data_IF_370186440118
#
_entry.id   IF_370186440118
#
_cell.length_a   1.000
_cell.length_b   1.000
_cell.length_c   1.000
_cell.angle_alpha   90.00
_cell.angle_beta   90.00
_cell.angle_gamma   90.00
#
_symmetry.space_group_name_H-M   'P 1'
#
loop_
_entity.id
_entity.type
_entity.pdbx_description
1 polymer ?
#
# COMPACT_ATOMS: atom_id res chain seq x y z
N UNK A 1 -24.56 -27.48 -33.75
CA UNK A 1 -23.39 -28.08 -33.48
C UNK A 1 -22.81 -26.66 -33.73
N UNK A 2 -22.37 -25.81 -33.09
CA UNK A 2 -21.80 -24.64 -32.63
C UNK A 2 -20.29 -24.72 -31.51
N UNK A 3 -19.34 -25.03 -32.44
CA UNK A 3 -17.76 -24.55 -31.70
C UNK A 3 -17.62 -23.56 -30.97
N UNK A 4 -17.58 -23.91 -29.93
CA UNK A 4 -17.02 -22.63 -28.61
C UNK A 4 -15.35 -23.09 -28.72
N UNK A 5 -14.80 -22.14 -29.74
CA UNK A 5 -13.48 -21.36 -29.32
C UNK A 5 -13.25 -21.01 -28.16
N UNK A 6 -12.70 -21.39 -27.21
CA UNK A 6 -12.22 -21.17 -25.99
C UNK A 6 -10.68 -20.76 -26.14
N UNK A 7 -10.36 -19.64 -26.52
CA UNK A 7 -9.16 -18.44 -26.78
C UNK A 7 -8.63 -18.32 -25.19
N UNK A 8 -7.54 -19.33 -24.97
CA UNK A 8 -6.32 -18.51 -24.11
C UNK A 8 -5.89 -17.44 -24.24
N UNK A 9 -5.92 -16.60 -23.05
CA UNK A 9 -5.80 -15.14 -23.17
C UNK A 9 -4.16 -15.44 -22.29
N UNK A 10 -2.90 -16.09 -22.51
CA UNK A 10 -1.78 -15.60 -22.36
C UNK A 10 -1.49 -14.70 -21.77
N UNK A 11 -1.44 -13.95 -20.59
CA UNK A 11 -1.24 -12.83 -19.84
C UNK A 11 0.45 -13.25 -19.70
N UNK A 12 1.50 -12.73 -20.51
CA UNK A 12 2.69 -12.48 -20.39
C UNK A 12 2.78 -10.93 -20.13
N UNK A 13 3.18 -11.18 -18.72
CA UNK A 13 3.75 -10.03 -17.70
C UNK A 13 5.14 -10.58 -17.98
N UNK A 14 6.41 -9.18 -18.27
CA UNK A 14 7.48 -9.88 -18.64
C UNK A 14 7.79 -8.87 -17.20
N UNK A 15 8.32 -9.41 -16.90
CA UNK A 15 9.12 -9.35 -15.52
C UNK A 15 10.42 -9.39 -15.91
N UNK A 16 10.92 -8.08 -15.96
CA UNK A 16 12.41 -7.42 -16.08
C UNK A 16 13.09 -8.10 -15.07
N UNK A 17 13.53 -9.45 -14.59
CA UNK A 17 14.54 -10.28 -14.06
C UNK A 17 15.51 -10.25 -14.83
N UNK A 18 16.36 -8.89 -14.41
CA UNK A 18 17.74 -8.50 -14.35
C UNK A 18 18.93 -9.98 -14.47
N UNK A 19 19.13 -10.85 -15.60
CA UNK A 19 20.35 -11.68 -15.33
C UNK A 19 21.46 -11.41 -15.00
N UNK A 20 21.75 -12.26 -13.76
CA UNK A 20 23.36 -11.33 -13.40
C UNK A 20 24.49 -11.76 -13.81
N UNK A 21 25.31 -10.74 -14.18
CA UNK A 21 26.35 -10.85 -14.88
C UNK A 21 27.42 -10.34 -13.79
N UNK A 22 28.60 -11.12 -13.48
CA UNK A 22 29.61 -11.20 -13.05
C UNK A 22 30.31 -10.53 -11.75
N UNK A 23 30.54 -11.46 -10.91
CA UNK A 23 31.10 -10.86 -9.57
C UNK A 23 32.50 -9.97 -9.53
N UNK A 24 32.38 -9.23 -8.45
CA UNK A 24 33.19 -8.42 -8.08
C UNK A 24 34.55 -8.86 -7.42
N UNK A 25 35.64 -8.76 -7.28
CA UNK A 25 36.77 -9.05 -6.62
C UNK A 25 36.86 -8.64 -5.00
N UNK A 26 37.59 -9.90 -4.03
CA UNK A 26 37.30 -9.39 -2.76
C UNK A 26 38.53 -8.54 -2.47
N UNK A 27 38.26 -7.00 -1.76
CA UNK A 27 39.43 -6.88 -1.61
C UNK A 27 39.85 -6.77 0.01
N UNK A 28 40.26 -6.67 0.93
CA UNK A 28 41.11 -7.86 1.95
C UNK A 28 40.41 -6.79 3.36
N UNK A 29 40.08 -6.91 4.14
CA UNK A 29 39.56 -5.83 5.55
C UNK A 29 40.46 -5.38 6.56
N UNK A 30 40.82 -4.27 6.34
CA UNK A 30 41.73 -3.78 8.26
C UNK A 30 40.91 -3.90 9.44
N UNK A 31 41.39 -4.50 10.19
CA UNK A 31 40.79 -4.76 11.50
C UNK A 31 40.86 -3.10 12.51
N UNK A 32 40.08 -2.39 12.81
CA UNK A 32 40.39 -1.53 13.63
C UNK A 32 40.96 -2.09 15.48
N UNK A 33 41.83 -0.95 15.64
CA UNK A 33 41.99 -0.97 17.22
C UNK A 33 41.83 -0.24 18.11
N UNK A 34 40.87 -1.23 19.54
CA UNK A 34 40.43 -0.86 20.19
C UNK A 34 40.95 -0.08 21.11
N UNK A 35 40.85 1.37 21.18
CA UNK A 35 41.81 2.37 22.42
C UNK A 35 40.54 2.28 23.56
N UNK A 36 40.51 1.90 25.00
CA UNK A 36 39.92 1.88 26.05
C UNK A 36 40.04 3.37 26.56
N UNK A 37 38.68 4.28 26.55
CA UNK A 37 38.77 5.28 27.92
C UNK A 37 37.89 5.08 29.21
N UNK A 38 38.30 5.19 30.48
CA UNK A 38 37.76 5.01 31.44
C UNK A 38 36.84 5.47 31.80
N UNK A 39 35.93 4.41 32.98
CA UNK A 39 34.61 5.14 33.37
C UNK A 39 34.88 6.39 34.74
N UNK A 40 34.04 6.72 34.58
CA UNK A 40 33.54 7.61 35.98
C UNK A 40 32.23 7.12 36.78
N UNK A 41 32.44 7.16 37.87
CA UNK A 41 31.30 6.42 38.62
C UNK A 41 30.10 7.63 39.08
N UNK A 42 29.04 6.92 39.77
CA UNK A 42 27.60 7.20 39.57
C UNK A 42 27.22 8.68 40.46
N UNK A 43 26.08 8.98 39.67
CA UNK A 43 25.20 9.94 40.43
C UNK A 43 24.00 9.65 40.94
N UNK A 44 23.51 8.87 41.85
CA UNK A 44 22.20 8.95 42.24
C UNK A 44 20.64 10.17 41.98
N UNK A 45 19.90 9.53 41.08
CA UNK A 45 18.64 10.39 41.17
C UNK A 45 17.50 10.07 42.17
N UNK A 46 16.35 10.41 42.98
CA UNK A 46 15.99 9.79 43.41
C UNK A 46 14.22 9.29 42.87
N UNK A 47 13.50 8.51 43.35
CA UNK A 47 12.68 7.41 42.63
C UNK A 47 11.39 8.56 43.30
N UNK A 48 10.62 8.67 42.50
CA UNK A 48 9.43 8.99 42.78
C UNK A 48 8.06 7.74 42.53
N UNK A 49 7.64 7.49 43.67
CA UNK A 49 6.61 6.22 43.16
C UNK A 49 5.40 6.82 43.03
N UNK A 50 4.88 7.07 42.29
CA UNK A 50 3.26 7.13 42.02
C UNK A 50 2.44 5.35 41.34
N UNK A 51 1.98 5.24 42.60
CA UNK A 51 1.11 4.01 42.17
C UNK A 51 -0.30 4.91 41.79
N UNK A 52 -0.75 4.07 40.33
CA UNK A 52 -2.36 4.52 39.45
C UNK A 52 -2.49 3.15 39.23
N UNK A 53 -3.48 2.55 40.13
CA UNK A 53 -3.81 1.25 39.68
C UNK A 53 -5.31 1.73 38.87
N UNK A 54 -5.18 1.12 37.47
CA UNK A 54 -6.26 1.14 36.51
C UNK A 54 -6.53 -0.08 35.93
N UNK A 55 -7.61 -1.24 36.15
CA UNK A 55 -7.46 -2.20 35.81
C UNK A 55 -8.25 -2.06 33.84
N UNK A 56 -7.77 -1.92 33.23
CA UNK A 56 -7.90 -2.54 32.00
C UNK A 56 -7.42 -3.78 31.04
N UNK A 57 -8.55 -4.40 31.72
CA UNK A 57 -8.34 -5.86 31.13
C UNK A 57 -7.96 -6.16 29.33
N UNK A 58 -6.50 -6.16 29.30
CA UNK A 58 -6.13 -6.29 27.84
C UNK A 58 -6.57 -7.43 27.55
N UNK A 59 -7.36 -7.80 26.22
CA UNK A 59 -7.84 -8.65 25.20
C UNK A 59 -6.85 -9.58 25.30
N UNK A 60 -6.48 -11.10 25.48
CA UNK A 60 -5.83 -11.76 25.20
C UNK A 60 -6.10 -12.16 24.01
N UNK A 61 -4.37 -11.57 22.90
CA UNK A 61 -4.41 -11.36 21.77
C UNK A 61 -3.82 -12.57 20.87
N UNK A 62 -3.82 -13.66 21.29
CA UNK A 62 -2.66 -14.96 20.84
C UNK A 62 -4.32 -15.38 20.08
N UNK A 63 -3.80 -15.74 18.49
CA UNK A 63 -5.03 -16.53 17.59
C UNK A 63 -4.59 -17.90 19.25
N UNK A 64 -6.30 -17.92 19.00
CA UNK A 64 -6.26 -19.70 19.80
C UNK A 64 -5.33 -20.40 18.42
N UNK A 65 -4.54 -21.93 19.34
CA UNK A 65 -3.63 -22.20 18.70
C UNK A 65 -4.60 -23.19 17.47
N UNK A 66 -5.20 -23.01 17.36
CA UNK A 66 -6.65 -23.79 16.38
C UNK A 66 -7.26 -23.13 15.32
N UNK A 67 -7.25 -21.21 15.27
CA UNK A 67 -7.85 -20.82 14.23
C UNK A 67 -7.12 -21.08 13.03
N UNK A 68 -8.57 -21.56 12.09
CA UNK A 68 -7.52 -21.86 10.53
C UNK A 68 -8.70 -20.86 9.56
N UNK A 69 -7.44 -20.19 8.66
CA UNK A 69 -8.76 -19.44 7.88
C UNK A 69 -9.14 -20.43 6.66
N UNK A 70 -9.78 -19.56 5.91
CA UNK A 70 -9.96 -20.05 4.81
C UNK A 70 -10.49 -18.76 3.67
N UNK A 71 -10.76 -18.87 2.29
CA UNK A 71 -10.59 -17.67 1.81
C UNK A 71 -12.16 -18.49 0.75
N UNK A 72 -13.54 -17.28 1.08
CA UNK A 72 -14.54 -17.20 0.14
C UNK A 72 -14.89 -16.41 -1.00
N UNK A 73 -14.75 -16.97 -2.23
CA UNK A 73 -15.15 -15.88 -2.94
C UNK A 73 -16.59 -15.38 -3.49
N UNK A 74 -16.38 -13.76 -3.05
CA UNK A 74 -17.43 -12.97 -2.64
C UNK A 74 -17.99 -12.24 -3.95
N UNK A 75 -16.86 -12.57 -4.92
CA UNK A 75 -16.86 -11.85 -6.40
C UNK A 75 -16.31 -12.38 -7.27
N UNK A 76 -16.71 -12.20 -8.45
CA UNK A 76 -15.88 -13.30 -9.64
C UNK A 76 -15.99 -12.29 -11.29
N UNK A 77 -15.37 -12.87 -12.31
CA UNK A 77 -15.06 -11.96 -13.61
C UNK A 77 -15.13 -11.13 -13.98
N UNK A 78 -13.86 -10.36 -12.89
CA UNK A 78 -12.94 -9.19 -13.44
C UNK A 78 -11.93 -9.53 -14.31
N UNK A 79 -11.67 -8.67 -15.33
CA UNK A 79 -10.44 -8.70 -15.80
C UNK A 79 -9.30 -8.40 -15.30
N UNK A 80 -8.54 -7.56 -14.61
CA UNK A 80 -7.54 -7.11 -13.51
C UNK A 80 -8.22 -6.61 -12.52
N UNK A 81 -8.59 -7.20 -11.12
CA UNK A 81 -9.19 -6.13 -10.40
C UNK A 81 -8.00 -5.59 -9.03
N UNK A 82 -7.73 -4.51 -8.63
CA UNK A 82 -6.26 -4.11 -8.02
C UNK A 82 -6.87 -3.70 -6.59
N UNK A 83 -8.08 -3.11 -6.93
CA UNK A 83 -8.95 -2.69 -5.64
C UNK A 83 -10.08 -2.63 -4.89
N UNK A 84 -10.52 -3.27 -3.80
CA UNK A 84 -11.95 -3.18 -3.15
C UNK A 84 -12.07 -2.45 -2.07
N UNK A 85 -13.37 -1.61 -1.78
CA UNK A 85 -13.74 -1.04 -0.41
C UNK A 85 -15.66 -1.16 -0.39
N UNK A 86 -15.51 -1.01 0.38
CA UNK A 86 -16.93 -0.84 0.76
C UNK A 86 -17.80 0.37 0.84
N UNK A 87 -19.33 0.70 1.03
CA UNK A 87 -19.67 1.97 1.47
C UNK A 87 -21.07 1.70 2.14
N UNK A 88 -21.63 0.85 3.65
CA UNK A 88 -22.52 0.00 3.76
C UNK A 88 -22.70 -0.60 3.09
N UNK A 89 -23.94 -1.32 2.81
CA UNK A 89 -23.93 -2.63 1.54
C UNK A 89 -23.66 -3.01 0.55
N UNK A 90 -23.06 -1.29 -0.23
CA UNK A 90 -22.36 -1.66 -1.29
C UNK A 90 -21.18 -1.68 -1.52
N UNK A 91 -20.57 -2.85 -2.34
CA UNK A 91 -19.28 -3.49 -2.50
C UNK A 91 -18.71 -2.80 -3.84
N UNK A 92 -17.56 -2.06 -3.87
CA UNK A 92 -16.73 -1.17 -5.10
C UNK A 92 -15.81 -2.08 -5.38
N UNK A 93 -15.03 -2.71 -6.78
CA UNK A 93 -14.55 -3.42 -7.36
C UNK A 93 -13.65 -2.44 -8.38
N UNK A 94 -12.17 -2.03 -8.06
CA UNK A 94 -11.03 -1.03 -9.20
C UNK A 94 -10.96 -2.26 -9.97
N UNK A 95 -11.12 -2.22 -11.27
CA UNK A 95 -10.63 -3.09 -12.52
C UNK A 95 -9.91 -2.37 -13.29
N UNK A 96 -8.55 -2.47 -13.25
CA UNK A 96 -7.07 -1.78 -13.86
C UNK A 96 -7.20 -1.49 -15.15
N UNK A 97 -8.29 -1.84 -16.19
CA UNK A 97 -8.21 -1.47 -17.62
C UNK A 97 -9.10 0.16 -18.11
N UNK A 98 -9.89 0.21 -16.56
CA UNK A 98 -10.61 1.83 -16.22
C UNK A 98 -12.26 1.41 -16.14
N UNK A 99 -12.08 0.46 -15.49
CA UNK A 99 -13.67 0.25 -14.78
C UNK A 99 -14.09 -0.12 -13.31
N UNK A 100 -14.77 1.05 -12.79
CA UNK A 100 -15.26 0.50 -11.23
C UNK A 100 -16.37 -0.19 -11.65
N UNK A 101 -16.65 -0.97 -10.80
CA UNK A 101 -17.94 -2.22 -10.57
C UNK A 101 -18.33 -1.72 -9.45
N UNK A 102 -19.81 -1.73 -9.12
CA UNK A 102 -20.43 -2.00 -7.70
C UNK A 102 -21.19 -3.22 -7.89
N UNK A 103 -21.52 -3.61 -6.72
CA UNK A 103 -22.09 -4.82 -6.55
C UNK A 103 -23.04 -4.54 -5.18
N UNK A 104 -23.97 -4.90 -4.86
CA UNK A 104 -25.06 -4.36 -4.49
C UNK A 104 -25.11 -5.85 -3.67
N UNK A 105 -26.09 -5.55 -2.25
CA UNK A 105 -26.22 -7.02 -1.52
C UNK A 105 -27.13 -8.04 -2.71
N UNK A 106 -26.71 -9.22 -2.57
CA UNK A 106 -27.05 -10.26 -3.46
C UNK A 106 -27.50 -10.14 -5.31
N UNK A 107 -26.63 -8.91 -5.53
CA UNK A 107 -26.94 -8.63 -7.05
C UNK A 107 -25.76 -8.99 -8.00
N UNK A 108 -25.72 -8.79 -8.98
CA UNK A 108 -24.84 -9.02 -9.55
C UNK A 108 -23.55 -7.74 -10.20
N UNK A 109 -22.12 -7.70 -10.54
CA UNK A 109 -21.78 -6.81 -10.74
C UNK A 109 -22.53 -5.60 -12.03
N UNK A 110 -22.37 -4.53 -11.32
CA UNK A 110 -22.82 -3.54 -12.52
C UNK A 110 -21.61 -2.10 -12.63
N UNK A 111 -21.58 -1.29 -13.72
CA UNK A 111 -20.83 -0.34 -14.13
C UNK A 111 -20.60 0.38 -13.11
N UNK A 112 -20.22 0.82 -12.58
CA UNK A 112 -20.42 2.15 -11.59
C UNK A 112 -19.69 3.71 -12.66
N UNK A 113 -18.79 3.46 -12.70
CA UNK A 113 -17.68 4.36 -13.32
C UNK A 113 -17.29 3.82 -14.64
N UNK A 114 -17.30 4.16 -16.10
CA UNK A 114 -16.21 3.37 -16.96
C UNK A 114 -15.56 4.90 -17.30
N UNK A 115 -14.02 4.89 -17.12
CA UNK A 115 -13.10 5.84 -17.88
C UNK A 115 -12.08 4.79 -18.54
N UNK A 116 -12.16 3.92 -19.19
CA UNK A 116 -11.32 2.89 -20.35
C UNK A 116 -10.66 3.86 -21.15
N UNK A 117 -11.79 5.26 -22.03
CA UNK A 117 -11.18 5.77 -23.27
C UNK A 117 -10.11 6.66 -22.81
N UNK A 118 -9.52 6.69 -20.95
CA UNK A 118 -8.53 8.26 -20.83
C UNK A 118 -7.43 7.23 -19.59
N UNK A 119 -7.47 6.12 -19.62
CA UNK A 119 -7.30 5.14 -19.08
C UNK A 119 -6.17 4.64 -19.64
N UNK A 120 -4.56 4.86 -19.85
CA UNK A 120 -3.49 3.52 -20.51
C UNK A 120 -3.76 2.50 -19.71
N UNK A 121 -3.95 0.97 -19.98
CA UNK A 121 -3.67 0.22 -19.37
C UNK A 121 -2.28 -0.82 -20.15
N UNK A 122 -1.31 -0.98 -19.24
CA UNK A 122 -0.18 -1.72 -19.54
C UNK A 122 0.73 -1.92 -18.51
N UNK A 123 0.80 -2.94 -17.81
CA UNK A 123 1.58 -3.69 -17.00
C UNK A 123 1.07 -2.92 -15.53
N UNK A 124 2.04 -2.09 -14.83
CA UNK A 124 1.55 -1.43 -13.79
C UNK A 124 0.42 -0.14 -14.10
N UNK A 125 0.37 0.01 -15.22
CA UNK A 125 0.05 1.43 -15.52
C UNK A 125 -1.68 1.12 -15.60
N UNK A 126 -2.37 1.74 -15.30
CA UNK A 126 -4.15 1.77 -15.53
C UNK A 126 -4.83 2.46 -14.38
N UNK A 127 -5.76 1.99 -14.09
CA UNK A 127 -7.00 2.38 -12.92
C UNK A 127 -6.60 2.08 -12.08
N UNK A 128 -5.71 3.07 -10.63
CA UNK A 128 -5.18 1.91 -9.61
C UNK A 128 -6.12 2.50 -8.61
N UNK A 129 -6.73 3.19 -8.02
CA UNK A 129 -6.77 4.06 -6.70
C UNK A 129 -8.53 4.56 -6.90
N UNK A 130 -9.18 4.38 -5.85
CA UNK A 130 -10.49 5.22 -5.62
C UNK A 130 -10.40 5.30 -4.20
N UNK A 131 -11.45 6.44 -3.75
CA UNK A 131 -11.65 6.91 -2.51
C UNK A 131 -12.62 7.66 -2.59
N UNK A 132 -14.29 7.47 -1.69
CA UNK A 132 -14.98 8.20 -1.39
C UNK A 132 -14.93 9.21 -0.53
N UNK A 133 -15.13 10.69 -0.82
CA UNK A 133 -14.54 11.60 0.32
C UNK A 133 -15.65 11.43 1.39
N UNK A 134 -15.32 11.48 2.40
CA UNK A 134 -15.68 11.17 4.16
C UNK A 134 -17.11 11.96 4.09
N UNK A 135 -17.03 13.66 4.27
CA UNK A 135 -17.89 14.68 3.85
C UNK A 135 -18.88 14.81 3.28
N UNK A 136 -18.62 14.49 1.72
CA UNK A 136 -19.45 14.76 0.57
C UNK A 136 -19.76 13.56 -0.31
N UNK A 137 -20.44 12.75 0.47
CA UNK A 137 -21.00 11.26 -0.40
C UNK A 137 -21.19 11.26 -1.87
N UNK A 138 -21.58 12.46 -2.50
CA UNK A 138 -22.12 12.79 -3.65
C UNK A 138 -20.26 12.66 -4.33
N UNK A 139 -19.03 12.60 -4.09
CA UNK A 139 -18.25 12.84 -4.27
C UNK A 139 -16.89 11.43 -4.47
N UNK A 140 -16.14 10.96 -5.06
CA UNK A 140 -15.22 10.12 -5.32
C UNK A 140 -13.67 10.58 -6.15
N UNK A 141 -12.71 10.17 -5.96
CA UNK A 141 -11.46 10.72 -6.45
C UNK A 141 -10.82 9.05 -6.60
N UNK A 142 -10.09 9.60 -7.91
CA UNK A 142 -9.85 8.61 -8.92
C UNK A 142 -8.42 8.60 -8.85
N UNK A 143 -7.20 7.60 -8.99
CA UNK A 143 -5.96 7.68 -9.46
C UNK A 143 -5.85 6.54 -10.61
N UNK A 144 -5.27 7.36 -11.90
CA UNK A 144 -4.97 6.54 -12.72
C UNK A 144 -4.26 6.77 -14.09
N UNK A 145 -3.67 6.31 -14.46
CA UNK A 145 -2.60 6.60 -15.74
C UNK A 145 -3.07 6.86 -17.08
N UNK A 146 -3.16 8.67 -17.23
CA UNK A 146 -3.63 9.18 -18.41
C UNK A 146 -2.83 8.41 -20.01
N UNK A 147 -3.26 8.70 -20.65
CA UNK A 147 -3.46 8.10 -21.90
C UNK A 147 -1.72 8.50 -22.29
N UNK A 148 -1.01 9.61 -21.79
CA UNK A 148 0.65 10.49 -22.13
C UNK A 148 1.20 10.12 -21.03
N UNK A 149 0.74 9.04 -20.57
CA UNK A 149 1.79 7.89 -19.32
C UNK A 149 1.39 8.89 -18.08
N UNK A 150 1.09 9.75 -17.41
CA UNK A 150 0.86 10.98 -16.30
C UNK A 150 0.22 10.18 -15.46
N UNK A 151 0.37 9.95 -14.38
CA UNK A 151 -0.41 9.70 -13.13
C UNK A 151 -1.75 10.90 -12.87
N UNK A 152 -2.81 11.02 -13.05
CA UNK A 152 -4.00 11.74 -13.09
C UNK A 152 -4.30 11.47 -11.35
N UNK A 153 -4.90 12.65 -10.92
CA UNK A 153 -5.68 11.91 -9.81
C UNK A 153 -6.81 12.97 -9.93
N UNK A 154 -8.15 12.53 -9.92
CA UNK A 154 -9.68 13.19 -10.97
C UNK A 154 -10.73 13.30 -9.93
N UNK A 155 -11.56 13.90 -9.35
CA UNK A 155 -13.02 13.83 -8.92
C UNK A 155 -14.10 13.47 -9.99
N UNK A 156 -15.00 12.69 -9.34
CA UNK A 156 -16.15 12.38 -10.28
C UNK A 156 -16.97 12.68 -8.96
N UNK A 157 -18.06 12.94 -9.48
CA UNK A 157 -19.74 13.14 -8.82
C UNK A 157 -20.28 11.94 -9.39
N UNK A 158 -21.39 11.42 -8.33
CA UNK A 158 -22.29 10.74 -7.93
C UNK A 158 -23.31 11.33 -8.66
N UNK A 159 -24.31 10.73 -9.63
CA UNK A 159 -25.32 11.03 -9.51
C UNK A 159 -26.66 10.77 -9.01
N UNK A 160 -27.33 11.33 -8.03
CA UNK A 160 -28.06 11.37 -7.07
C UNK A 160 -29.44 10.26 -7.22
N UNK A 161 -30.00 9.70 -8.49
CA UNK A 161 -30.75 8.96 -9.18
C UNK A 161 -30.70 7.02 -9.38
N UNK A 162 -29.38 7.26 -10.02
CA UNK A 162 -29.02 6.77 -10.55
C UNK A 162 -27.71 5.47 -9.62
N UNK A 163 -27.40 6.14 -8.92
CA UNK A 163 -26.00 5.74 -8.02
C UNK A 163 -24.55 5.18 -8.69
N UNK A 164 -24.61 6.29 -9.65
CA UNK A 164 -23.13 5.75 -10.67
C UNK A 164 -22.50 7.28 -10.85
N UNK A 165 -21.34 7.03 -10.95
CA UNK A 165 -20.29 7.92 -11.03
C UNK A 165 -20.58 8.37 -12.39
N UNK A 166 -20.79 10.09 -12.66
CA UNK A 166 -20.90 10.64 -14.38
C UNK A 166 -19.73 10.62 -14.44
N UNK A 167 -18.89 10.01 -15.47
CA UNK A 167 -18.07 10.24 -16.84
C UNK A 167 -17.29 11.47 -17.04
N UNK A 168 -18.45 12.14 -17.14
CA UNK A 168 -18.45 13.79 -17.84
C UNK A 168 -18.05 14.70 -16.58
N UNK A 169 -18.20 14.45 -15.70
CA UNK A 169 -17.86 15.27 -14.19
C UNK A 169 -16.30 14.97 -14.27
N UNK A 170 -15.79 14.65 -14.52
CA UNK A 170 -14.43 14.78 -13.80
C UNK A 170 -14.16 16.32 -13.80
N UNK A 171 -13.07 16.58 -12.81
CA UNK A 171 -12.49 17.57 -12.36
C UNK A 171 -10.73 16.88 -11.99
N UNK A 172 -9.79 17.53 -13.47
CA UNK A 172 -8.78 16.67 -12.45
C UNK A 172 -7.89 17.71 -11.61
N UNK A 173 -7.87 16.91 -10.27
CA UNK A 173 -7.22 17.48 -8.76
C UNK A 173 -5.70 17.57 -9.24
N UNK A 174 -5.12 16.52 -9.90
CA UNK A 174 -2.98 16.74 -9.70
C UNK A 174 -2.96 16.12 -10.88
N UNK A 175 -2.06 16.43 -11.80
CA UNK A 175 -1.80 15.64 -12.75
C UNK A 175 0.20 15.35 -12.36
N UNK A 176 0.91 14.39 -12.57
CA UNK A 176 2.09 14.11 -12.29
C UNK A 176 2.61 13.27 -13.26
N UNK A 177 4.03 14.14 -14.76
CA UNK A 177 4.53 13.18 -15.30
C UNK A 177 5.31 12.16 -15.07
N UNK A 178 5.52 11.02 -15.59
CA UNK A 178 5.88 9.54 -15.35
C UNK A 178 7.06 9.47 -15.99
N UNK A 179 8.41 9.04 -15.86
CA UNK A 179 9.73 9.56 -16.69
C UNK A 179 9.32 7.80 -16.72
N UNK A 180 8.81 6.76 -16.33
CA UNK A 180 8.61 5.44 -16.81
C UNK A 180 6.91 4.66 -17.02
N UNK A 181 7.01 3.66 -17.20
CA UNK A 181 5.71 3.05 -17.47
C UNK A 181 5.78 1.97 -16.07
N UNK A 182 6.57 1.81 -14.90
CA UNK A 182 6.63 1.27 -13.89
C UNK A 182 6.84 2.40 -12.59
N UNK A 183 6.71 1.66 -11.19
CA UNK A 183 6.43 2.04 -10.14
C UNK A 183 5.51 3.17 -9.68
N UNK A 184 4.31 2.81 -10.44
CA UNK A 184 3.25 4.09 -10.46
C UNK A 184 2.58 4.46 -9.11
N UNK A 185 2.94 3.56 -8.32
CA UNK A 185 2.02 3.63 -6.99
C UNK A 185 0.45 3.46 -7.07
N UNK A 186 -0.48 4.33 -6.93
CA UNK A 186 -1.22 5.32 -7.09
C UNK A 186 -2.67 4.86 -6.12
N UNK A 187 -2.17 4.20 -5.14
CA UNK A 187 -3.31 4.08 -4.30
C UNK A 187 -3.57 5.26 -3.58
N UNK A 188 -4.84 5.55 -3.56
CA UNK A 188 -5.18 6.73 -2.49
C UNK A 188 -6.45 6.46 -1.73
N UNK A 189 -6.44 7.26 -0.50
CA UNK A 189 -7.39 7.41 0.49
C UNK A 189 -7.41 8.57 1.24
N UNK A 190 -8.37 8.52 2.28
CA UNK A 190 -9.10 9.64 2.99
C UNK A 190 -8.08 9.50 3.97
N UNK A 191 -7.59 10.23 4.83
CA UNK A 191 -6.31 10.03 6.32
C UNK A 191 -7.82 10.72 7.14
N UNK A 192 -7.37 10.10 8.35
CA UNK A 192 -8.00 10.42 9.61
C UNK A 192 -8.61 11.88 9.60
N UNK A 193 -7.06 12.93 9.03
CA UNK A 193 -8.31 13.92 9.66
C UNK A 193 -8.83 15.12 8.46
N UNK A 194 -9.01 13.92 7.30
CA UNK A 194 -10.05 14.39 6.18
C UNK A 194 -9.10 14.52 4.91
N UNK A 195 -7.96 14.56 4.77
CA UNK A 195 -7.12 14.87 3.76
C UNK A 195 -7.22 13.94 3.13
N UNK A 196 -6.52 13.33 1.31
CA UNK A 196 -6.36 12.67 0.55
C UNK A 196 -4.88 12.39 0.95
N UNK A 197 -4.33 11.54 0.91
CA UNK A 197 -3.38 10.77 0.69
C UNK A 197 -3.08 9.72 -0.20
N UNK A 198 -1.29 10.06 -0.95
CA UNK A 198 -1.51 9.50 -2.21
C UNK A 198 0.05 8.85 -2.15
N UNK A 199 -0.23 7.96 -2.92
CA UNK A 199 0.95 6.95 -3.06
C UNK A 199 1.94 6.73 -3.94
N UNK A 200 2.81 7.52 -3.90
CA UNK A 200 3.77 7.66 -5.55
C UNK A 200 4.69 6.82 -5.31
N UNK A 201 5.01 6.38 -6.47
CA UNK A 201 6.71 5.25 -6.69
C UNK A 201 8.12 6.87 -6.84
N UNK A 202 9.15 5.89 -7.32
CA UNK A 202 9.77 6.78 -7.60
C UNK A 202 9.81 7.36 -9.30
N UNK A 203 9.14 6.87 -10.35
CA UNK A 203 9.11 6.98 -11.57
C UNK A 203 9.56 5.78 -12.35
N UNK A 204 10.11 4.80 -11.60
CA UNK A 204 10.41 3.28 -12.78
C UNK A 204 11.93 3.34 -12.73
N UNK A 205 12.07 2.61 -13.77
CA UNK A 205 13.61 2.13 -13.75
C UNK A 205 14.51 1.11 -12.79
N UNK A 206 15.28 0.67 -12.45
CA UNK A 206 16.11 0.16 -11.79
C UNK A 206 16.71 1.27 -10.70
N UNK A 207 17.37 1.03 -9.64
CA UNK A 207 18.48 2.14 -8.77
C UNK A 207 18.03 3.30 -8.67
N UNK A 208 16.79 3.52 -8.83
CA UNK A 208 16.29 5.06 -8.83
C UNK A 208 17.08 6.06 -9.74
N UNK A 209 16.78 5.39 -11.08
CA UNK A 209 17.48 6.03 -12.12
C UNK A 209 17.30 7.79 -12.11
N UNK A 210 16.34 8.34 -11.89
CA UNK A 210 15.68 9.37 -12.14
C UNK A 210 16.39 10.38 -10.59
N UNK A 211 16.28 9.49 -9.62
CA UNK A 211 16.83 10.39 -8.86
C UNK A 211 15.61 10.93 -7.86
N UNK A 212 14.49 10.30 -7.63
CA UNK A 212 13.15 10.82 -6.85
C UNK A 212 13.47 10.20 -5.59
N UNK A 213 13.70 8.96 -5.03
CA UNK A 213 13.83 8.47 -3.61
C UNK A 213 14.06 9.53 -2.62
N UNK A 214 15.27 10.34 -2.78
CA UNK A 214 15.60 10.84 -1.72
C UNK A 214 15.75 12.52 -2.57
N UNK A 215 14.69 12.96 -3.56
CA UNK A 215 14.66 14.31 -3.28
C UNK A 215 13.41 15.11 -2.56
N UNK A 216 13.69 16.00 -2.53
CA UNK A 216 12.45 16.85 -1.40
C UNK A 216 11.77 18.07 -2.18
N UNK A 217 11.89 18.15 -3.40
CA UNK A 217 10.88 18.88 -4.52
C UNK A 217 10.46 18.60 -5.76
N UNK A 218 10.32 16.92 -5.38
CA UNK A 218 9.11 15.95 -6.37
C UNK A 218 8.33 15.58 -5.89
N UNK A 219 7.34 14.95 -6.87
CA UNK A 219 6.19 14.40 -6.38
C UNK A 219 6.07 12.64 -6.13
N UNK A 220 7.23 12.07 -6.56
CA UNK A 220 7.53 10.86 -6.83
C UNK A 220 8.80 10.23 -5.78
N UNK A 221 8.48 8.87 -5.53
CA UNK A 221 8.96 8.28 -4.35
C UNK A 221 8.38 8.61 -3.20
N UNK A 222 7.33 9.22 -2.80
CA UNK A 222 6.84 10.08 -1.84
C UNK A 222 5.37 9.59 -2.13
N UNK A 223 5.07 9.67 -0.18
CA UNK A 223 3.60 10.24 0.43
C UNK A 223 3.34 11.49 0.08
N UNK A 224 2.30 11.35 -0.70
CA UNK A 224 1.99 13.22 -0.81
C UNK A 224 0.33 13.01 0.06
N UNK A 225 -0.03 14.36 0.96
CA UNK A 225 -1.03 14.92 1.47
C UNK A 225 -1.06 15.98 0.86
N UNK A 226 -2.92 16.26 0.63
CA UNK A 226 -3.82 17.44 0.06
C UNK A 226 -5.46 17.59 0.34
N UNK A 227 -5.55 18.73 0.58
CA UNK A 227 -6.71 18.91 0.90
C UNK A 227 -7.61 19.12 -0.16
N UNK A 228 -8.81 18.42 -0.73
CA UNK A 228 -9.77 18.23 -1.70
C UNK A 228 -11.32 18.61 -1.24
N UNK A 229 -12.27 18.88 -2.03
CA UNK A 229 -13.36 19.46 -2.07
C UNK A 229 -14.43 20.12 -2.87
N UNK A 230 -15.28 20.28 -2.90
CA UNK A 230 -15.88 20.41 -3.95
C UNK A 230 -15.71 22.24 -4.28
N UNK A 231 -15.45 23.03 -3.12
CA UNK A 231 -15.39 24.26 -3.41
C UNK A 231 -13.60 24.26 -3.35
N UNK A 232 -13.20 23.67 -3.43
CA UNK A 232 -11.40 23.87 -3.89
C UNK A 232 -11.36 23.18 -5.73
N UNK A 233 -11.14 24.16 -6.67
CA UNK A 233 -10.59 23.92 -7.34
C UNK A 233 -9.84 22.85 -8.12
N UNK A 234 -8.90 22.60 -7.39
CA UNK A 234 -8.35 21.64 -7.74
C UNK A 234 -7.59 20.84 -6.08
N UNK A 235 -6.62 21.25 -5.33
CA UNK A 235 -6.82 20.98 -4.30
C UNK A 235 -6.15 22.04 -3.58
N UNK A 236 -6.06 21.96 -1.91
CA UNK A 236 -5.12 23.11 -1.20
C UNK A 236 -4.03 22.40 -0.47
N UNK A 237 -3.60 22.78 0.05
CA UNK A 237 -2.41 22.73 0.95
C UNK A 237 -2.29 22.06 2.11
N UNK A 238 -1.50 21.27 3.01
CA UNK A 238 -1.94 20.71 4.64
C UNK A 238 -0.68 21.76 5.02
N UNK A 239 -1.56 22.18 6.45
CA UNK A 239 -0.27 23.02 7.10
C UNK A 239 0.93 22.93 7.25
N UNK A 240 1.06 21.34 7.12
CA UNK A 240 2.47 20.95 7.54
C UNK A 240 3.43 20.75 6.31
N UNK A 241 4.79 21.26 6.35
CA UNK A 241 5.58 21.28 5.16
C UNK A 241 7.08 20.57 5.96
N UNK A 242 7.43 19.35 5.48
CA UNK A 242 8.64 19.05 5.70
C UNK A 242 9.29 18.90 4.75
N UNK A 243 9.20 18.95 3.75
CA UNK A 243 9.69 19.00 2.14
C UNK A 243 9.60 20.34 1.46
N UNK A 244 10.56 20.68 0.37
CA UNK A 244 10.32 21.63 -0.62
C UNK A 244 9.01 21.45 -1.54
N UNK A 245 8.90 20.17 -2.07
CA UNK A 245 7.92 20.17 -2.31
C UNK A 245 6.16 19.79 -1.16
N UNK A 246 5.30 21.16 -0.74
CA UNK A 246 4.59 20.91 0.09
C UNK A 246 3.43 19.99 0.06
N UNK A 247 3.20 18.98 -0.77
CA UNK A 247 1.78 18.00 -1.07
C UNK A 247 3.18 16.84 0.01
N UNK A 248 4.30 16.63 -0.21
CA UNK A 248 5.40 15.58 0.57
C UNK A 248 4.61 15.52 1.63
N UNK A 249 4.60 14.04 2.33
CA UNK A 249 4.35 13.96 3.75
C UNK A 249 5.86 12.74 4.22
N UNK A 250 6.25 12.19 3.61
CA UNK A 250 7.31 11.53 3.68
C UNK A 250 8.21 11.20 2.16
N UNK A 251 9.04 10.78 2.09
CA UNK A 251 10.02 10.53 0.91
C UNK A 251 10.84 9.10 1.13
N UNK A 252 11.70 8.70 0.28
CA UNK A 252 12.20 7.29 0.26
C UNK A 252 11.44 5.87 0.42
N UNK A 253 10.30 6.13 -0.79
CA UNK A 253 9.63 5.10 -1.28
C UNK A 253 10.19 4.82 -2.66
N UNK A 254 10.08 3.31 -3.14
CA UNK A 254 10.55 2.75 -4.38
C UNK A 254 9.42 2.93 -5.43
N UNK A 255 7.90 2.10 -5.11
CA UNK A 255 6.69 1.49 -4.86
C UNK A 255 5.63 1.37 -3.72
N UNK A 256 5.69 2.22 -3.52
CA UNK A 256 4.53 2.09 -2.47
C UNK A 256 3.11 1.55 -3.14
N UNK A 257 3.35 0.53 -3.64
CA UNK A 257 1.80 -0.29 -4.04
C UNK A 257 0.34 0.21 -3.28
N UNK A 258 0.50 -0.22 -2.05
CA UNK A 258 -0.70 0.01 -0.90
C UNK A 258 -0.57 0.56 0.15
N UNK A 259 -1.44 1.23 0.79
CA UNK A 259 -1.09 1.93 2.22
C UNK A 259 -2.17 1.83 2.41
N UNK A 260 -2.64 1.68 4.22
CA UNK A 260 -3.67 1.62 4.87
C UNK A 260 -3.48 2.37 6.20
N UNK A 261 -4.70 3.23 6.32
CA UNK A 261 -4.93 3.76 8.12
C UNK A 261 -5.17 2.48 8.99
N UNK A 262 -4.67 2.59 10.46
CA UNK A 262 -5.34 2.03 11.79
C UNK A 262 -5.02 2.90 12.54
N UNK A 263 -6.09 3.66 13.12
CA UNK A 263 -6.24 5.20 13.59
C UNK A 263 -5.13 5.87 13.20
N UNK A 264 -4.30 6.76 14.04
CA UNK A 264 -3.41 7.75 13.68
C UNK A 264 -2.12 6.73 12.61
N UNK A 265 -2.28 5.67 12.82
CA UNK A 265 -0.98 5.02 11.80
C UNK A 265 -1.46 4.96 10.00
N UNK A 266 -0.38 5.23 9.50
CA UNK A 266 -0.23 4.67 7.98
C UNK A 266 0.73 3.52 7.79
N UNK A 267 0.00 2.31 7.14
CA UNK A 267 0.94 1.54 7.03
C UNK A 267 1.30 1.01 5.16
N UNK A 268 2.42 0.67 4.84
CA UNK A 268 2.65 1.30 3.91
C UNK A 268 3.37 0.00 2.88
N UNK A 269 3.07 -0.73 1.87
CA UNK A 269 3.51 -1.93 1.53
C UNK A 269 4.67 -0.94 0.39
N UNK A 270 5.67 -1.20 0.11
CA UNK A 270 6.52 -0.71 -0.35
C UNK A 270 7.57 -1.71 -1.22
N UNK A 271 7.48 -1.83 -3.04
CA UNK A 271 7.98 -2.74 -3.54
C UNK A 271 9.40 -2.74 -3.51
N UNK A 272 10.23 -3.49 -3.06
CA UNK A 272 11.91 -3.41 -3.12
C UNK A 272 12.00 -3.93 -4.55
N UNK A 273 13.70 -3.86 -5.27
CA UNK A 273 14.06 -3.90 -6.24
C UNK A 273 14.74 -5.13 -6.60
N UNK A 274 15.11 -5.94 -5.68
CA UNK A 274 15.70 -7.50 -6.03
C UNK A 274 15.93 -8.22 -4.88
N UNK A 275 16.13 -7.71 -3.92
CA UNK A 275 16.50 -8.53 -2.53
C UNK A 275 15.80 -8.56 -1.64
N UNK A 276 14.80 -7.26 -1.25
CA UNK A 276 13.81 -7.28 -0.38
C UNK A 276 12.58 -6.62 -0.38
N UNK A 277 11.74 -7.02 0.37
CA UNK A 277 9.90 -6.04 0.18
C UNK A 277 9.91 -5.68 1.39
N UNK A 278 9.44 -4.82 1.85
CA UNK A 278 9.45 -3.79 3.08
C UNK A 278 7.45 -3.78 3.42
N UNK A 279 7.35 -3.44 4.81
CA UNK A 279 6.29 -2.78 5.98
C UNK A 279 6.70 -1.61 6.06
N UNK A 280 6.45 -0.83 5.74
CA UNK A 280 6.67 0.99 6.61
C UNK A 280 4.95 1.26 7.59
N UNK A 281 5.81 1.64 8.47
CA UNK A 281 4.74 2.20 9.06
C UNK A 281 5.09 3.88 9.55
N UNK A 282 4.44 4.92 9.51
CA UNK A 282 4.14 6.16 10.16
C UNK A 282 2.89 6.35 11.39
N UNK A 283 3.46 7.30 11.87
CA UNK A 283 2.37 8.18 12.21
C UNK A 283 1.87 9.38 11.95
N UNK A 284 0.50 9.53 11.10
CA UNK A 284 -0.21 10.59 10.65
C UNK A 284 0.34 12.16 10.73
N UNK A 285 0.65 11.90 12.34
CA UNK A 285 1.16 13.23 12.86
C UNK A 285 2.56 13.56 12.79
N UNK A 286 3.30 12.79 12.10
CA UNK A 286 4.44 12.65 11.75
C UNK A 286 5.22 13.43 10.65
N UNK A 287 6.32 14.05 10.56
CA UNK A 287 6.31 15.24 9.50
C UNK A 287 8.04 14.72 9.14
N UNK A 288 8.44 14.65 7.71
CA UNK A 288 9.64 14.70 7.40
C UNK A 288 10.08 12.87 7.40
N UNK A 289 9.28 12.05 7.51
CA UNK A 289 9.79 10.73 7.35
C UNK A 289 10.52 10.48 6.13
N UNK A 290 11.27 9.26 6.17
CA UNK A 290 12.69 9.28 5.22
C UNK A 290 12.68 7.60 5.11
N UNK A 291 11.66 6.93 4.33
CA UNK A 291 12.07 5.60 4.47
C UNK A 291 12.98 4.66 3.33
N UNK A 292 14.37 5.48 3.46
CA UNK A 292 15.11 5.29 2.63
C UNK A 292 16.04 4.85 1.80
N UNK A 293 14.86 4.55 0.82
CA UNK A 293 15.38 3.89 -0.80
C UNK A 293 15.80 5.26 -1.21
N UNK A 294 17.03 5.19 -2.60
CA UNK A 294 17.92 3.97 -3.07
C UNK A 294 18.95 3.83 -1.96
N UNK A 295 18.92 4.58 -0.68
CA UNK A 295 20.46 4.31 0.32
C UNK A 295 19.93 2.95 0.91
N UNK A 296 18.89 2.82 1.23
CA UNK A 296 18.30 1.34 1.58
C UNK A 296 17.45 0.08 1.03
N UNK A 297 17.57 -0.58 1.07
CA UNK A 297 16.13 -1.67 0.43
C UNK A 297 16.04 -2.63 1.49
N UNK A 298 14.80 -2.68 2.67
CA UNK A 298 14.62 -2.71 3.98
C UNK A 298 15.69 -2.58 4.53
N UNK A 299 16.64 -3.52 5.18
CA UNK A 299 17.53 -2.64 6.43
C UNK A 299 18.94 -2.69 5.55
N UNK A 300 18.58 -3.48 4.42
CA UNK A 300 20.16 -3.61 3.64
C UNK A 300 20.48 -2.50 2.87
N UNK A 301 21.68 -2.05 3.28
CA UNK A 301 22.78 -0.88 2.27
C UNK A 301 22.49 -1.40 0.84
N UNK A 302 21.89 -0.44 -0.28
CA UNK A 302 21.91 -0.53 -1.25
C UNK A 302 22.65 0.47 -1.99
N UNK A 303 22.68 1.76 -1.78
CA UNK A 303 23.22 2.66 -2.96
C UNK A 303 23.85 4.15 -2.11
N UNK A 304 24.21 3.99 -0.78
CA UNK A 304 24.46 5.33 -0.44
C UNK A 304 25.33 4.81 0.66
N UNK A 305 25.76 5.84 1.64
CA UNK A 305 26.52 5.69 3.25
C UNK A 305 25.27 5.26 3.90
N UNK A 306 25.23 4.04 4.31
CA UNK A 306 24.47 3.28 5.53
C UNK A 306 24.56 3.73 6.64
N UNK A 307 25.10 4.85 7.17
CA UNK A 307 25.15 5.71 8.56
C UNK A 307 23.52 5.93 9.02
N UNK A 308 22.55 5.45 8.36
CA UNK A 308 20.98 5.97 9.23
C UNK A 308 20.58 7.15 8.72
N UNK A 309 21.45 7.81 8.71
CA UNK A 309 20.77 9.06 7.63
C UNK A 309 20.91 9.55 6.40
N UNK A 310 20.16 10.47 5.63
CA UNK A 310 20.34 10.92 4.80
C UNK A 310 21.17 12.12 4.26
N UNK A 311 21.26 13.07 3.17
CA UNK A 311 22.46 13.75 2.94
C UNK A 311 22.04 14.98 4.08
N UNK A 312 20.87 15.15 3.99
CA UNK A 312 20.79 16.46 5.09
C UNK A 312 20.40 15.83 6.53
N UNK A 313 21.02 14.58 6.89
CA UNK A 313 21.29 14.39 8.11
C UNK A 313 19.94 13.78 8.95
N UNK A 314 18.46 13.80 7.84
CA UNK A 314 17.81 12.74 9.02
C UNK A 314 17.75 11.47 8.80
N UNK A 315 17.25 11.00 9.81
CA UNK A 315 17.24 9.56 10.52
C UNK A 315 16.83 9.09 9.59
N UNK A 316 16.77 7.89 8.89
CA UNK A 316 15.86 7.03 7.80
C UNK A 316 15.19 5.90 8.83
N UNK A 317 14.16 5.86 8.71
CA UNK A 317 13.05 5.07 9.27
C UNK A 317 13.11 3.70 8.38
N UNK A 318 13.65 2.54 9.20
CA UNK A 318 13.36 1.52 9.09
C UNK A 318 12.20 0.38 9.08
N UNK A 319 11.79 -0.37 8.70
CA UNK A 319 11.01 -1.20 8.33
C UNK A 319 10.43 -1.75 9.28
N UNK A 320 8.87 -1.96 9.32
CA UNK A 320 8.35 -2.84 10.75
C UNK A 320 8.69 -4.14 10.83
N UNK A 321 9.00 -4.39 9.31
CA UNK A 321 8.44 -5.83 8.82
C UNK A 321 9.18 -6.22 7.09
N UNK A 322 10.36 -6.66 6.81
CA UNK A 322 10.80 -6.53 5.58
C UNK A 322 10.80 -8.62 5.34
N UNK A 323 11.13 -9.01 4.21
CA UNK A 323 11.04 -9.98 3.52
C UNK A 323 11.38 -10.54 2.34
N UNK A 324 12.42 -11.66 1.98
CA UNK A 324 13.38 -11.48 0.84
C UNK A 324 13.01 -12.14 -0.26
N UNK A 325 13.14 -12.04 -0.90
CA UNK A 325 13.18 -12.30 -2.91
C UNK A 325 12.88 -13.85 -2.99
N UNK A 326 13.53 -14.62 -1.87
CA UNK A 326 13.27 -16.22 -2.07
C UNK A 326 11.71 -16.38 -1.50
N UNK A 327 11.14 -15.84 -0.69
CA UNK A 327 9.44 -15.86 -0.26
C UNK A 327 8.55 -15.08 -1.25
N UNK A 328 9.62 -13.97 -1.91
CA UNK A 328 8.16 -13.62 -2.64
C UNK A 328 9.09 -12.88 -3.19
N UNK A 329 8.49 -11.38 -4.02
CA UNK A 329 8.86 -10.55 -5.66
C UNK A 329 8.35 -9.32 -5.67
N UNK A 330 7.17 -9.29 -4.91
CA UNK A 330 6.03 -7.82 -4.84
C UNK A 330 5.13 -7.75 -3.81
N UNK A 331 5.38 -7.13 -2.83
CA UNK A 331 4.80 -7.12 -1.68
C UNK A 331 2.92 -6.24 -2.01
N UNK A 332 2.18 -6.61 -1.61
CA UNK A 332 0.75 -6.00 -2.02
C UNK A 332 -0.28 -5.71 -0.80
N UNK A 333 0.83 -5.26 0.16
CA UNK A 333 -0.27 -4.86 1.14
C UNK A 333 -1.28 -5.00 1.55
N UNK A 334 -1.88 -4.63 2.69
CA UNK A 334 -3.19 -4.66 3.34
C UNK A 334 -3.78 -3.71 4.24
N UNK A 335 -4.27 -4.62 4.99
CA UNK A 335 -4.88 -3.49 6.34
C UNK A 335 -4.78 -4.22 8.21
N UNK A 336 -4.91 -3.69 8.86
CA UNK A 336 -5.21 -3.88 10.01
C UNK A 336 -6.54 -4.73 10.30
N UNK A 337 -6.83 -5.41 10.55
CA UNK A 337 -8.26 -6.63 10.76
C UNK A 337 -8.41 -5.77 12.09
N UNK A 338 -9.94 -5.25 12.15
CA UNK A 338 -10.94 -4.47 12.86
C UNK A 338 -12.59 -5.84 12.62
N UNK A 339 -12.59 -6.54 12.37
CA UNK A 339 -13.63 -6.89 12.12
C UNK A 339 -13.83 -7.73 13.38
N UNK A 340 -15.32 -8.42 13.26
CA UNK A 340 -15.61 -9.20 14.74
C UNK A 340 -16.10 -10.75 14.67
N UNK A 341 -15.45 -10.73 12.65
CA UNK A 341 -16.11 -12.48 12.94
C UNK A 341 -14.83 -12.98 13.40
N UNK A 342 -13.41 -12.46 13.66
CA UNK A 342 -12.64 -13.27 13.95
C UNK A 342 -12.09 -12.63 14.99
N UNK A 343 -12.51 -12.67 16.42
CA UNK A 343 -12.19 -11.81 17.28
C UNK A 343 -10.45 -11.84 17.92
N UNK A 344 -10.30 -12.97 17.35
CA UNK A 344 -8.47 -13.81 17.98
C UNK A 344 -7.28 -12.90 16.66
N UNK A 345 -8.27 -12.45 15.96
CA UNK A 345 -7.10 -11.70 14.46
C UNK A 345 -7.29 -10.22 14.98
N UNK A 346 -8.30 -9.48 15.97
CA UNK A 346 -8.31 -8.06 16.07
C UNK A 346 -6.54 -7.36 16.02
N UNK A 347 -6.12 -6.42 15.58
CA UNK A 347 -4.62 -5.28 15.68
C UNK A 347 -4.03 -6.77 14.65
N UNK A 348 -4.52 -7.71 13.52
CA UNK A 348 -3.37 -7.91 13.03
C UNK A 348 -3.17 -7.28 11.27
N UNK A 349 -1.92 -7.12 11.15
CA UNK A 349 -1.85 -6.24 9.68
C UNK A 349 -2.14 -7.72 8.49
N UNK A 350 -2.66 -7.70 7.58
CA UNK A 350 -2.46 -8.75 6.76
C UNK A 350 -1.86 -8.36 5.28
N UNK A 351 -0.85 -8.82 4.93
CA UNK A 351 -0.31 -9.25 3.02
C UNK A 351 -0.14 -10.07 2.93
N UNK A 352 0.54 -9.79 1.43
CA UNK A 352 0.51 -10.78 0.26
C UNK A 352 1.60 -10.71 -0.35
N UNK A 353 1.68 -11.33 -1.01
CA UNK A 353 2.87 -11.39 -2.68
C UNK A 353 2.21 -11.87 -4.18
N UNK A 354 2.84 -10.63 -4.63
CA UNK A 354 1.72 -11.12 -5.70
C UNK A 354 2.57 -12.54 -7.11
N UNK A 355 3.77 -13.00 -6.28
CA UNK A 355 4.11 -13.88 -7.18
C UNK A 355 3.55 -15.28 -6.27
N UNK A 356 4.46 -15.08 -5.09
CA UNK A 356 4.02 -16.84 -4.02
C UNK A 356 2.54 -16.69 -3.25
N UNK A 357 1.61 -15.31 -3.80
CA UNK A 357 0.35 -15.72 -3.04
C UNK A 357 0.11 -16.16 -1.94
N UNK A 358 1.20 -16.40 -0.45
CA UNK A 358 0.98 -16.33 0.34
C UNK A 358 -0.36 -15.20 1.09
N UNK A 359 -1.00 -15.84 2.38
CA UNK A 359 -1.54 -14.96 3.60
C UNK A 359 -0.95 -14.91 4.41
N UNK A 360 -0.68 -14.11 4.56
CA UNK A 360 0.46 -13.20 6.13
C UNK A 360 0.08 -12.56 7.01
N UNK A 361 0.08 -12.47 8.15
CA UNK A 361 -0.04 -11.62 8.97
C UNK A 361 0.84 -10.98 10.24
N UNK A 362 0.83 -10.00 10.62
CA UNK A 362 1.85 -9.43 11.54
C UNK A 362 0.71 -8.97 12.95
N UNK A 363 0.83 -9.84 13.45
CA UNK A 363 0.30 -9.45 15.24
C UNK A 363 0.43 -8.33 16.18
N UNK A 364 0.15 -7.34 16.87
CA UNK A 364 0.17 -6.76 17.46
C UNK A 364 1.33 -6.79 18.06
N UNK A 365 1.61 -8.00 18.83
CA UNK A 365 2.82 -8.16 19.19
C UNK A 365 4.20 -8.17 18.48
N UNK A 366 4.14 -7.97 17.09
CA UNK A 366 5.01 -8.02 16.07
C UNK A 366 5.75 -9.79 15.24
N UNK A 367 4.47 -10.67 15.76
CA UNK A 367 4.88 -12.28 15.54
C UNK A 367 4.19 -11.76 14.54
N UNK A 368 4.98 -12.86 13.33
CA UNK A 368 4.19 -13.34 11.59
C UNK A 368 3.69 -14.48 11.78
N UNK A 369 2.14 -14.43 11.24
CA UNK A 369 1.42 -15.79 11.09
C UNK A 369 1.22 -15.98 9.67
N UNK A 370 1.56 -17.17 9.15
CA UNK A 370 1.30 -17.53 7.89
C UNK A 370 0.02 -18.74 7.48
N UNK A 371 -1.07 -18.03 7.16
CA UNK A 371 -1.82 -19.00 6.86
C UNK A 371 -2.50 -19.31 5.65
N UNK A 372 -1.55 -19.86 4.67
CA UNK A 372 -1.55 -19.74 3.83
C UNK A 372 -1.81 -21.60 3.69
N UNK A 373 -1.48 -22.33 4.93
CA UNK A 373 -2.05 -23.47 4.77
C UNK A 373 -2.95 -24.07 5.17
N UNK A 374 -4.31 -22.75 5.84
CA UNK A 374 -5.68 -22.97 5.41
C UNK A 374 -5.92 -22.09 3.95
N UNK A 375 -5.73 -20.95 4.15
CA UNK A 375 -6.27 -20.45 2.83
C UNK A 375 -5.94 -20.87 1.61
N UNK A 376 -4.71 -21.93 1.34
CA UNK A 376 -4.17 -21.91 0.36
C UNK A 376 -3.35 -20.30 -0.68
N UNK A 377 -2.65 -20.66 -1.36
CA UNK A 377 -2.08 -19.43 -2.54
C UNK A 377 -3.01 -19.19 -3.26
N UNK A 378 -2.91 -17.88 -3.53
CA UNK A 378 -4.14 -16.86 -4.24
C UNK A 378 -3.31 -16.52 -5.74
N UNK A 379 -3.73 -16.50 -6.59
CA UNK A 379 -2.77 -16.55 -7.94
C UNK A 379 -3.11 -14.74 -7.92
N UNK A 380 -1.46 -14.19 -8.04
CA UNK A 380 -1.49 -12.85 -9.00
C UNK A 380 -2.45 -11.95 -7.39
N UNK A 381 -1.97 -11.65 -6.01
CA UNK A 381 -2.71 -11.11 -5.22
C UNK A 381 -2.36 -9.64 -5.33
N UNK A 382 -3.15 -8.88 -5.98
CA UNK A 382 -2.89 -7.64 -6.62
C UNK A 382 -3.34 -6.27 -4.78
N UNK A 383 -3.92 -6.77 -4.70
CA UNK A 383 -3.79 -6.02 -3.14
C UNK A 383 -5.51 -6.45 -1.71
N UNK A 384 -5.31 -5.98 -1.31
CA UNK A 384 -7.11 -6.17 0.02
C UNK A 384 -7.49 -5.11 -0.30
N UNK A 385 -8.88 -5.67 0.71
CA UNK A 385 -9.75 -4.33 0.85
C UNK A 385 -10.06 -4.78 2.14
N UNK A 386 -11.22 -3.56 2.92
CA UNK A 386 -11.84 -3.84 3.83
C UNK A 386 -13.08 -3.39 3.71
N UNK A 387 -14.05 -3.73 4.15
CA UNK A 387 -15.35 -3.40 4.72
C UNK A 387 -15.27 -2.20 5.27
N UNK A 388 -16.85 -1.59 6.07
CA UNK A 388 -17.29 -0.89 7.14
C UNK A 388 -17.08 -1.68 8.00
N UNK A 389 -17.31 -3.20 8.50
CA UNK A 389 -17.17 -3.53 9.46
C UNK A 389 -15.78 -4.08 10.70
N UNK A 390 -14.77 -3.76 9.11
CA UNK A 390 -13.47 -4.09 9.47
C UNK A 390 -12.93 -5.40 8.84
N UNK A 391 -13.49 -6.49 8.51
CA UNK A 391 -13.69 -7.31 7.76
C UNK A 391 -12.77 -7.06 6.58
N UNK A 392 -11.47 -8.60 6.31
CA UNK A 392 -10.88 -7.91 5.28
C UNK A 392 -10.73 -8.99 4.14
N UNK A 393 -10.46 -8.48 3.01
CA UNK A 393 -10.98 -8.85 1.44
C UNK A 393 -9.59 -9.14 0.91
N UNK A 394 -9.20 -10.29 -0.30
CA UNK A 394 -8.15 -10.19 -0.92
C UNK A 394 -8.38 -9.85 -2.08
N UNK A 395 -7.97 -9.42 -3.13
CA UNK A 395 -8.46 -9.10 -4.51
C UNK A 395 -7.27 -9.93 -5.43
N UNK A 396 -7.80 -10.99 -6.30
CA UNK A 396 -6.77 -11.64 -7.31
C UNK A 396 -6.94 -10.84 -8.23
N UNK A 397 -5.60 -10.44 -8.93
CA UNK A 397 -5.68 -9.77 -10.46
C UNK A 397 -6.30 -10.87 -11.18
N UNK A 398 -6.52 -12.06 -10.85
CA UNK A 398 -6.94 -13.41 -11.83
C UNK A 398 -8.39 -13.08 -11.86
N UNK A 399 -9.22 -12.52 -11.44
CA UNK A 399 -10.60 -11.70 -11.52
C UNK A 399 -11.74 -12.41 -10.70
N UNK A 400 -11.23 -12.64 -9.15
CA UNK A 400 -11.83 -12.67 -8.20
C UNK A 400 -11.11 -12.09 -6.40
N UNK A 401 -12.46 -11.62 -6.14
CA UNK A 401 -12.19 -10.91 -4.25
C UNK A 401 -12.66 -12.76 -3.51
N UNK A 402 -11.89 -12.49 -2.92
CA UNK A 402 -12.40 -13.46 -1.73
C UNK A 402 -12.74 -12.29 -0.09
N UNK A 403 -13.39 -13.05 0.68
CA UNK A 403 -13.38 -12.76 2.10
C UNK A 403 -12.34 -13.84 3.10
N UNK A 404 -11.38 -13.23 3.87
CA UNK A 404 -10.59 -14.09 4.82
C UNK A 404 -12.22 -14.41 5.96
N UNK A 405 -12.23 -15.47 5.94
CA UNK A 405 -13.31 -15.89 6.72
C UNK A 405 -12.48 -17.35 8.04
N UNK A 406 -13.10 -17.60 8.93
CA UNK A 406 -12.85 -18.67 10.06
C UNK A 406 -12.92 -19.78 9.23
N UNK A 407 -12.25 -21.02 9.05
CA UNK A 407 -13.06 -22.44 8.82
C UNK A 407 -13.97 -22.83 9.79
N UNK A 408 -15.26 -23.49 9.66
CA UNK A 408 -16.08 -24.22 10.81
C UNK A 408 -15.70 -25.58 10.97
N UNK A 409 -15.38 -26.41 11.65
CA UNK A 409 -15.13 -27.59 12.16
C UNK A 409 -16.41 -27.87 12.26
#
# INVERSE_FOLDING_TARGET
MRWLIAGAVTVVMIVSACTAGSSPETIPRASPTTTAVPATGPGSVPTATTSVASGETQPSTLPAADTILALEPVAEGFEQPVFYTTIGERAFIVDQPGVIWTIAADDEPAVFLDIRERVKFEGEQGLLGLAFHPEHPDRLYVNYTGRDGSTIVSEFTISGDEQIADPMTERVVLQIPQPASNHNGGMIAFGPAGDLWIGMGDGGASNDKFGNGQSEDTLLGAMLRIVVGPDIDTYELTQRRAFDAPEVWAIGLRNPWRFSFDGDNVWIADVGQGDVEEINRGGTGDEGLNFGWPLLEGTDCFAGPCDGVDASGRALSVPLYEYRHDEGCSITGGYVYRGDAIPQLDGHYFFSDWCSGFIRSIAPDGSMHDWTGGTGSVPAVSSFGQDDAGEIYVVSGAGTVYQIVEEQR
#
